data_IF_111548096132
#
_entry.id   IF_111548096132
#
_cell.length_a   1.000
_cell.length_b   1.000
_cell.length_c   1.000
_cell.angle_alpha   90.00
_cell.angle_beta   90.00
_cell.angle_gamma   90.00
#
_symmetry.space_group_name_H-M   'P 1'
#
loop_
_entity.id
_entity.type
_entity.pdbx_description
1 polymer ?
#
# COMPACT_ATOMS: atom_id res chain seq x y z
N UNK A 1 30.79 -31.05 27.40
CA UNK A 1 31.51 -29.63 27.79
C UNK A 1 30.61 -28.15 27.06
N UNK A 2 30.41 -27.89 25.79
CA UNK A 2 29.55 -27.07 25.25
C UNK A 2 28.30 -27.01 26.17
N UNK A 3 27.31 -27.31 26.43
CA UNK A 3 26.09 -27.33 27.21
C UNK A 3 26.37 -26.72 28.95
N UNK A 4 27.67 -27.30 29.76
CA UNK A 4 28.40 -26.73 30.64
C UNK A 4 28.72 -25.42 31.05
N UNK A 5 29.23 -25.24 29.55
CA UNK A 5 30.20 -23.78 29.76
C UNK A 5 28.77 -22.54 29.34
N UNK A 6 27.71 -23.31 28.19
CA UNK A 6 26.76 -22.19 28.30
C UNK A 6 25.66 -21.77 29.50
N UNK A 7 25.90 -23.05 30.50
CA UNK A 7 24.79 -22.99 31.81
C UNK A 7 25.79 -21.81 32.72
N UNK A 8 27.13 -22.05 32.47
CA UNK A 8 27.35 -21.10 33.74
C UNK A 8 27.76 -19.64 32.65
N UNK A 9 27.62 -19.35 31.56
CA UNK A 9 27.46 -17.95 30.50
C UNK A 9 25.99 -17.52 31.01
N UNK A 10 25.24 -18.30 31.29
CA UNK A 10 23.64 -17.92 31.42
C UNK A 10 23.83 -17.31 32.78
N UNK A 11 24.42 -18.29 33.94
CA UNK A 11 24.33 -17.51 35.92
C UNK A 11 25.45 -16.11 35.48
N UNK A 12 26.51 -16.20 34.99
CA UNK A 12 27.39 -15.15 34.69
C UNK A 12 26.68 -13.52 34.59
N UNK A 13 25.70 -14.10 33.62
CA UNK A 13 24.98 -12.72 32.69
C UNK A 13 23.69 -12.32 33.31
N UNK A 14 23.12 -13.25 34.05
CA UNK A 14 21.97 -13.34 35.42
C UNK A 14 23.10 -11.86 36.39
N UNK A 15 24.10 -12.55 36.97
CA UNK A 15 24.59 -12.13 37.99
C UNK A 15 25.38 -10.82 37.45
N UNK A 16 25.25 -10.43 36.41
CA UNK A 16 25.83 -8.72 35.79
C UNK A 16 24.99 -7.88 35.18
N UNK A 17 23.44 -8.23 36.09
CA UNK A 17 22.31 -7.93 36.33
C UNK A 17 21.27 -7.80 34.52
N UNK A 18 21.82 -8.38 33.58
CA UNK A 18 21.21 -8.34 32.27
C UNK A 18 20.51 -9.76 32.49
N UNK A 19 19.36 -10.19 33.32
CA UNK A 19 18.64 -10.95 33.05
C UNK A 19 17.69 -11.35 32.15
N UNK A 20 16.86 -9.83 31.84
CA UNK A 20 15.91 -9.47 30.96
C UNK A 20 16.45 -9.52 29.76
N UNK A 21 17.80 -9.19 28.92
CA UNK A 21 18.01 -9.34 28.28
C UNK A 21 18.46 -11.24 27.44
N UNK A 22 19.02 -11.64 28.71
CA UNK A 22 18.91 -13.16 28.11
C UNK A 22 17.50 -14.03 28.35
N UNK A 23 16.46 -13.36 28.96
CA UNK A 23 15.31 -13.85 28.96
C UNK A 23 15.20 -13.58 27.63
N UNK A 24 14.68 -12.65 26.97
CA UNK A 24 14.21 -12.34 26.03
C UNK A 24 14.89 -12.55 24.57
N UNK A 25 16.18 -12.81 24.65
CA UNK A 25 17.35 -13.68 23.96
C UNK A 25 16.68 -15.41 23.55
N UNK A 26 16.80 -15.95 24.96
CA UNK A 26 15.95 -17.19 24.91
C UNK A 26 14.64 -17.63 24.36
N UNK A 27 13.89 -16.67 25.13
CA UNK A 27 12.31 -16.85 24.13
C UNK A 27 12.03 -16.68 23.15
N UNK A 28 13.34 -16.01 22.03
CA UNK A 28 12.83 -16.00 20.74
C UNK A 28 13.95 -16.92 19.77
N UNK A 29 15.09 -17.03 20.92
CA UNK A 29 16.08 -17.69 19.86
C UNK A 29 17.42 -18.43 20.68
N UNK A 30 16.65 -19.70 21.05
CA UNK A 30 17.73 -19.79 22.13
C UNK A 30 19.07 -20.94 21.59
N UNK A 31 19.28 -20.97 19.35
CA UNK A 31 20.48 -21.45 19.13
C UNK A 31 20.97 -20.43 18.97
N UNK A 32 20.31 -19.14 18.12
CA UNK A 32 21.23 -18.30 18.08
C UNK A 32 21.84 -17.62 19.49
N UNK A 33 21.62 -17.64 20.70
CA UNK A 33 22.29 -17.66 21.84
C UNK A 33 23.34 -18.46 21.78
N UNK A 34 22.95 -20.13 22.10
CA UNK A 34 23.82 -21.44 22.66
C UNK A 34 24.86 -21.57 21.31
N UNK A 35 24.95 -21.26 19.75
CA UNK A 35 25.80 -21.33 18.67
C UNK A 35 26.91 -20.19 19.00
N UNK A 36 26.22 -18.86 19.70
CA UNK A 36 27.45 -17.73 19.54
C UNK A 36 28.58 -17.84 19.73
N UNK A 37 30.00 -17.91 18.95
CA UNK A 37 31.44 -18.34 19.12
C UNK A 37 31.75 -17.85 20.43
N UNK A 38 31.20 -16.85 21.32
CA UNK A 38 31.80 -16.72 22.61
C UNK A 38 31.20 -17.67 23.56
N UNK A 39 30.57 -18.17 23.37
CA UNK A 39 29.08 -19.44 24.10
C UNK A 39 29.83 -20.55 23.74
N UNK A 40 29.54 -21.14 22.49
CA UNK A 40 29.50 -22.35 21.96
C UNK A 40 30.94 -22.79 22.02
N UNK A 41 32.16 -22.51 22.85
CA UNK A 41 33.51 -22.65 22.74
C UNK A 41 34.14 -24.13 24.06
N UNK A 42 34.53 -25.01 23.24
CA UNK A 42 34.86 -26.08 23.74
C UNK A 42 35.57 -25.93 25.70
N UNK A 43 36.52 -24.65 25.77
CA UNK A 43 37.33 -24.40 26.77
C UNK A 43 36.42 -24.36 27.98
N UNK A 44 36.95 -23.78 29.04
CA UNK A 44 36.08 -23.41 30.48
C UNK A 44 36.22 -22.01 30.62
N UNK A 45 35.26 -21.47 31.59
CA UNK A 45 34.77 -20.25 31.39
C UNK A 45 35.81 -20.14 32.83
N UNK A 46 37.33 -18.98 32.59
CA UNK A 46 37.51 -18.52 33.87
C UNK A 46 37.14 -16.97 34.16
N UNK A 47 37.46 -16.56 35.33
CA UNK A 47 36.67 -15.33 35.59
C UNK A 47 37.57 -14.19 34.36
N UNK A 48 38.88 -14.60 34.12
CA UNK A 48 39.58 -13.89 33.51
C UNK A 48 38.79 -13.91 31.75
N UNK A 49 38.41 -15.40 31.31
CA UNK A 49 38.16 -15.22 29.98
C UNK A 49 36.46 -14.70 30.08
N UNK A 50 35.92 -14.65 31.00
CA UNK A 50 34.39 -13.97 31.15
C UNK A 50 34.56 -12.61 31.08
N UNK A 51 35.26 -11.64 32.19
CA UNK A 51 35.89 -10.56 31.64
C UNK A 51 36.04 -9.83 30.46
N UNK A 52 36.92 -10.89 29.80
CA UNK A 52 37.45 -10.50 28.50
C UNK A 52 36.23 -10.61 27.30
N UNK A 53 35.26 -11.62 27.00
CA UNK A 53 34.27 -11.92 26.47
C UNK A 53 32.97 -11.09 26.95
N UNK A 54 32.49 -10.29 28.18
CA UNK A 54 31.23 -10.07 28.87
C UNK A 54 31.29 -8.53 27.96
N UNK A 55 32.00 -7.90 27.46
CA UNK A 55 31.60 -6.26 26.93
C UNK A 55 30.85 -6.76 25.42
N UNK A 56 31.52 -8.19 24.34
CA UNK A 56 30.89 -8.41 23.53
C UNK A 56 29.92 -9.23 23.42
N UNK A 57 29.62 -10.11 24.57
CA UNK A 57 28.09 -10.34 24.65
C UNK A 57 26.67 -9.88 25.35
N UNK A 58 27.70 -8.43 26.18
CA UNK A 58 26.32 -7.71 26.24
C UNK A 58 26.27 -6.43 25.03
N UNK A 59 27.06 -6.45 24.39
CA UNK A 59 26.52 -5.55 22.81
C UNK A 59 25.94 -6.59 22.08
N UNK A 60 26.15 -7.85 21.63
CA UNK A 60 25.44 -8.97 21.31
C UNK A 60 24.18 -8.95 21.82
N UNK A 61 23.69 -8.98 22.98
CA UNK A 61 22.80 -9.29 24.03
C UNK A 61 21.59 -7.81 23.33
N UNK A 62 22.29 -6.61 23.33
CA UNK A 62 21.73 -5.86 22.95
C UNK A 62 20.95 -5.06 21.90
N UNK A 63 22.46 -5.53 20.82
CA UNK A 63 21.95 -5.64 19.42
C UNK A 63 20.03 -6.41 19.24
N UNK A 64 20.54 -7.83 19.55
CA UNK A 64 19.20 -8.74 19.84
C UNK A 64 18.04 -7.96 20.16
N UNK A 65 18.04 -7.16 21.30
CA UNK A 65 17.02 -7.01 22.00
C UNK A 65 16.40 -5.40 21.10
N UNK A 66 17.41 -5.09 20.71
CA UNK A 66 16.90 -4.03 19.53
C UNK A 66 16.08 -4.23 18.23
N UNK A 67 17.14 -5.29 17.43
CA UNK A 67 16.40 -5.85 16.39
C UNK A 67 14.83 -6.75 16.59
N UNK A 68 15.03 -7.08 17.75
CA UNK A 68 13.37 -7.79 19.03
C UNK A 68 12.18 -6.74 18.92
N UNK A 69 12.96 -5.57 19.23
CA UNK A 69 11.51 -4.55 19.46
C UNK A 69 11.63 -3.34 18.01
N UNK A 70 12.52 -3.77 17.54
CA UNK A 70 11.76 -2.98 16.12
C UNK A 70 10.66 -4.29 14.91
N UNK A 71 11.22 -5.40 14.87
CA UNK A 71 10.09 -6.75 14.45
C UNK A 71 8.70 -6.52 15.33
N UNK A 72 9.06 -5.92 16.92
CA UNK A 72 7.57 -6.94 17.86
C UNK A 72 6.93 -5.33 17.16
N UNK A 73 7.37 -4.07 17.02
CA UNK A 73 6.98 -2.81 16.15
C UNK A 73 6.03 -2.72 14.79
N UNK A 74 7.22 -3.43 14.09
CA UNK A 74 6.48 -3.49 13.05
C UNK A 74 5.41 -5.03 12.68
N UNK A 75 5.55 -6.05 13.12
CA UNK A 75 4.10 -7.09 13.70
C UNK A 75 3.40 -6.12 14.29
N UNK A 76 3.51 -5.25 15.41
CA UNK A 76 2.17 -4.66 15.80
C UNK A 76 1.14 -3.94 14.92
N UNK A 77 2.59 -3.14 13.77
CA UNK A 77 1.69 -2.10 12.94
C UNK A 77 0.95 -3.16 12.02
N UNK A 78 1.46 -4.16 11.41
CA UNK A 78 0.84 -5.18 10.66
C UNK A 78 -0.41 -5.50 11.11
N UNK A 79 -0.45 -5.89 12.16
CA UNK A 79 -1.10 -6.63 12.58
C UNK A 79 -2.13 -5.48 12.85
N UNK A 80 -2.38 -4.18 12.74
CA UNK A 80 -3.26 -3.21 13.51
C UNK A 80 -3.71 -3.14 11.93
N UNK A 81 -3.06 -2.86 10.85
CA UNK A 81 -3.85 -2.62 9.67
C UNK A 81 -4.31 -3.62 9.14
N UNK A 82 -3.81 -4.68 9.04
CA UNK A 82 -4.91 -6.19 8.98
C UNK A 82 -6.13 -6.11 9.73
N UNK A 83 -6.51 -5.29 10.68
CA UNK A 83 -7.83 -5.43 11.65
C UNK A 83 -8.58 -4.00 10.84
N UNK A 84 -8.18 -3.00 10.59
CA UNK A 84 -8.27 -1.94 9.96
C UNK A 84 -8.75 -2.34 8.54
N UNK A 85 -8.36 -3.33 7.81
CA UNK A 85 -8.31 -4.03 6.83
C UNK A 85 -9.59 -4.79 6.90
N UNK A 86 -9.77 -5.66 7.50
CA UNK A 86 -11.14 -6.24 7.67
C UNK A 86 -12.66 -6.09 8.42
N UNK A 87 -12.40 -4.67 8.86
CA UNK A 87 -13.73 -3.79 9.29
C UNK A 87 -13.72 -3.61 8.29
N UNK A 88 -13.22 -2.30 7.51
CA UNK A 88 -13.50 -1.86 6.29
C UNK A 88 -14.16 -2.73 5.32
N UNK A 89 -12.94 -3.63 4.72
CA UNK A 89 -13.91 -4.62 3.82
C UNK A 89 -15.49 -5.41 4.22
N UNK A 90 -15.54 -5.53 5.53
CA UNK A 90 -17.07 -6.16 6.12
C UNK A 90 -17.86 -5.09 6.10
N UNK A 91 -17.52 -3.63 6.29
CA UNK A 91 -18.26 -2.21 5.86
C UNK A 91 -18.74 -2.46 3.91
N UNK A 92 -17.57 -2.32 3.45
CA UNK A 92 -17.79 -2.37 2.46
C UNK A 92 -18.97 -3.26 1.41
N UNK A 93 -18.50 -4.35 2.06
CA UNK A 93 -19.34 -5.77 1.66
C UNK A 93 -20.72 -5.34 2.06
N UNK A 94 -21.31 -4.23 2.70
CA UNK A 94 -23.00 -3.70 2.93
C UNK A 94 -23.19 -2.86 2.33
N UNK A 95 -22.39 -1.81 1.70
CA UNK A 95 -22.49 -1.17 0.80
C UNK A 95 -23.23 -1.79 -0.68
N UNK A 96 -23.75 -0.49 -1.71
CA UNK A 96 -23.53 -0.90 -2.79
C UNK A 96 -22.41 -1.13 -4.00
N UNK A 97 -22.53 -1.98 -4.45
CA UNK A 97 -21.65 -2.41 -5.54
C UNK A 97 -20.87 -1.65 -6.84
N UNK A 98 -22.03 -0.75 -7.04
CA UNK A 98 -22.02 0.09 -8.01
C UNK A 98 -21.28 1.33 -7.84
N UNK A 99 -20.85 1.63 -6.33
CA UNK A 99 -20.31 2.95 -6.19
C UNK A 99 -18.56 2.30 -6.34
N UNK A 100 -17.57 3.08 -6.61
CA UNK A 100 -16.45 2.61 -6.43
C UNK A 100 -15.86 3.00 -4.85
N UNK A 101 -14.61 2.56 -4.47
CA UNK A 101 -14.19 2.34 -2.71
C UNK A 101 -13.02 2.43 -3.20
N UNK A 102 -12.08 3.05 -2.37
CA UNK A 102 -10.74 3.16 -1.87
C UNK A 102 -10.69 1.75 -2.01
N UNK A 103 -8.87 1.14 -1.94
CA UNK A 103 -8.01 -0.03 -0.92
C UNK A 103 -8.42 0.15 -0.13
N UNK A 104 -7.86 -0.93 0.66
CA UNK A 104 -7.84 -1.33 2.45
C UNK A 104 -6.25 -0.28 2.45
N UNK A 105 -5.19 -0.17 1.61
CA UNK A 105 -4.24 0.43 1.36
C UNK A 105 -4.82 2.14 1.74
N UNK A 106 -5.44 2.66 1.08
CA UNK A 106 -5.84 4.11 0.69
C UNK A 106 -6.37 4.13 2.16
N UNK A 107 -7.07 3.60 2.85
CA UNK A 107 -7.69 3.56 4.32
C UNK A 107 -6.86 3.39 5.02
N UNK A 108 -6.14 2.74 5.54
CA UNK A 108 -4.98 1.83 6.81
C UNK A 108 -3.95 3.47 6.21
N UNK A 109 -3.37 3.83 4.84
CA UNK A 109 -2.89 5.45 4.96
C UNK A 109 -3.59 6.65 4.56
N UNK A 110 -4.08 6.67 4.78
CA UNK A 110 -5.31 8.03 5.48
C UNK A 110 -4.85 8.21 6.44
N UNK A 111 -4.77 9.79 6.59
CA UNK A 111 -4.46 10.78 7.97
C UNK A 111 -5.33 10.39 9.38
N UNK A 112 -5.14 9.28 10.09
CA UNK A 112 -5.53 9.29 11.34
C UNK A 112 -5.76 7.74 11.40
N UNK A 113 -5.39 6.93 10.71
CA UNK A 113 -5.78 5.36 10.23
C UNK A 113 -4.61 4.71 10.49
N UNK A 114 -3.43 5.21 10.67
CA UNK A 114 -2.42 4.51 11.21
C UNK A 114 -2.20 3.98 12.44
N UNK A 115 -2.88 2.71 12.68
CA UNK A 115 -2.48 2.17 14.15
C UNK A 115 -0.99 2.17 15.12
N UNK A 116 -0.63 3.59 14.82
CA UNK A 116 1.29 3.65 14.80
C UNK A 116 1.08 3.69 16.52
N UNK A 117 0.23 3.50 17.44
CA UNK A 117 0.23 3.55 18.90
C UNK A 117 0.22 2.17 20.02
N UNK A 118 0.60 1.25 18.97
CA UNK A 118 0.82 -0.51 19.43
C UNK A 118 0.16 -0.74 20.97
N UNK A 119 -0.65 -0.13 21.04
CA UNK A 119 -1.93 -0.59 22.37
C UNK A 119 -3.28 -1.25 21.32
N UNK A 120 -3.33 -2.23 21.82
CA UNK A 120 -4.85 -3.49 21.40
C UNK A 120 -6.09 -2.82 21.94
N UNK A 121 -5.90 -2.35 23.49
CA UNK A 121 -7.19 -1.58 23.69
C UNK A 121 -7.45 -0.12 23.03
N UNK A 122 -6.85 0.79 22.94
CA UNK A 122 -6.62 1.64 22.34
C UNK A 122 -7.34 1.33 20.85
N UNK A 123 -6.79 0.08 20.24
CA UNK A 123 -7.03 -0.11 18.59
C UNK A 123 -8.25 -0.32 18.87
N UNK A 124 -9.02 -1.08 19.50
CA UNK A 124 -10.92 -1.49 19.67
C UNK A 124 -11.97 -0.44 19.47
N UNK A 125 -11.54 0.76 20.65
CA UNK A 125 -12.28 2.02 20.69
C UNK A 125 -11.67 2.76 19.44
N UNK A 126 -10.76 2.46 18.54
CA UNK A 126 -10.05 3.50 17.22
C UNK A 126 -11.00 2.79 16.31
N UNK A 127 -11.38 1.31 16.26
CA UNK A 127 -11.91 0.78 14.96
C UNK A 127 -13.76 0.74 15.24
N UNK A 128 -13.97 1.81 16.03
CA UNK A 128 -15.11 1.82 16.01
C UNK A 128 -15.73 3.12 15.61
N UNK A 129 -14.88 4.18 16.14
CA UNK A 129 -14.51 5.73 15.94
C UNK A 129 -14.22 5.43 14.26
N UNK A 130 -13.18 5.02 13.76
CA UNK A 130 -13.03 4.77 12.58
C UNK A 130 -13.97 4.18 11.47
N UNK A 131 -14.76 3.26 11.91
CA UNK A 131 -15.72 3.06 11.28
C UNK A 131 -16.88 4.00 11.09
N UNK A 132 -17.28 4.59 11.78
CA UNK A 132 -18.29 6.31 11.87
C UNK A 132 -17.84 7.17 10.66
N UNK A 133 -16.33 7.10 10.77
CA UNK A 133 -15.65 8.10 10.03
C UNK A 133 -15.59 7.29 8.46
N UNK A 134 -15.44 6.13 8.32
CA UNK A 134 -15.75 6.01 7.04
C UNK A 134 -16.21 5.99 5.46
N UNK A 135 -17.30 6.62 5.56
CA UNK A 135 -18.34 7.38 4.64
C UNK A 135 -17.73 8.94 4.55
N UNK A 136 -16.82 9.58 5.16
CA UNK A 136 -16.24 10.34 5.00
C UNK A 136 -15.21 10.45 4.51
N UNK A 137 -14.02 9.66 5.00
CA UNK A 137 -12.87 9.21 4.10
C UNK A 137 -13.64 8.68 2.44
N UNK A 138 -14.24 8.05 2.34
CA UNK A 138 -14.34 7.33 1.05
C UNK A 138 -14.84 8.70 0.07
N UNK A 139 -15.74 9.31 0.57
CA UNK A 139 -15.82 10.72 -0.25
C UNK A 139 -14.74 11.66 -0.38
N UNK A 140 -13.93 11.71 0.83
CA UNK A 140 -12.91 12.80 0.48
C UNK A 140 -11.75 11.70 -1.02
N UNK A 141 -11.72 10.40 -0.53
CA UNK A 141 -10.95 9.72 -1.46
C UNK A 141 -11.35 9.92 -2.49
N UNK A 142 -12.87 10.07 -2.89
CA UNK A 142 -13.76 10.51 -4.27
C UNK A 142 -12.97 11.48 -4.93
N UNK A 143 -13.25 12.55 -4.03
CA UNK A 143 -13.00 13.90 -4.56
C UNK A 143 -11.60 14.07 -4.52
N UNK A 144 -10.47 13.50 -3.99
CA UNK A 144 -8.88 13.89 -4.12
C UNK A 144 -8.87 12.99 -5.57
N UNK A 145 -9.01 11.86 -5.57
CA UNK A 145 -8.88 10.94 -6.95
C UNK A 145 -9.59 12.03 -8.43
N UNK A 146 -10.39 12.20 -8.12
CA UNK A 146 -11.27 13.02 -9.21
C UNK A 146 -10.31 14.65 -9.48
N UNK A 147 -10.01 15.15 -8.48
CA UNK A 147 -8.79 16.39 -8.56
C UNK A 147 -7.34 15.67 -9.56
N UNK A 148 -7.18 14.69 -8.99
CA UNK A 148 -5.56 13.97 -9.54
C UNK A 148 -5.89 13.77 -11.04
N UNK A 149 -7.58 12.91 -10.90
CA UNK A 149 -7.44 12.82 -12.77
C UNK A 149 -7.60 14.59 -13.38
N UNK A 150 -7.80 15.05 -13.48
CA UNK A 150 -8.35 16.32 -14.24
C UNK A 150 -6.85 17.23 -14.15
N UNK A 151 -6.24 17.20 -13.27
CA UNK A 151 -4.38 17.27 -13.84
C UNK A 151 -4.02 16.92 -14.69
N UNK A 152 -3.94 15.60 -15.48
CA UNK A 152 -3.77 14.89 -16.42
C UNK A 152 -4.74 15.12 -17.42
N UNK A 153 -5.57 16.24 -17.23
CA UNK A 153 -6.43 16.52 -18.35
C UNK A 153 -5.42 17.62 -19.65
N UNK A 154 -5.36 17.94 -20.43
CA UNK A 154 -5.24 19.13 -21.47
C UNK A 154 -5.44 20.19 -20.85
N UNK A 155 -4.88 21.49 -20.88
CA UNK A 155 -5.51 23.04 -20.80
C UNK A 155 -6.17 23.13 -21.33
N UNK A 156 -7.17 23.98 -20.78
CA UNK A 156 -8.34 24.60 -21.33
C UNK A 156 -7.77 25.76 -22.51
N UNK A 157 -8.09 25.72 -23.83
CA UNK A 157 -7.56 27.23 -24.64
C UNK A 157 -7.66 28.57 -23.35
N UNK A 158 -6.79 29.63 -23.83
CA UNK A 158 -6.43 31.12 -22.96
C UNK A 158 -7.44 31.95 -23.61
N UNK A 159 -8.84 31.63 -24.36
CA UNK A 159 -10.12 32.22 -24.05
C UNK A 159 -11.02 31.60 -23.42
N UNK A 160 -11.00 30.50 -22.59
CA UNK A 160 -12.07 30.16 -21.80
C UNK A 160 -12.34 30.74 -20.68
N UNK A 161 -13.11 31.15 -20.19
CA UNK A 161 -13.12 32.30 -19.00
C UNK A 161 -13.03 31.94 -17.79
N UNK A 162 -12.54 30.49 -17.48
CA UNK A 162 -11.58 29.92 -16.25
C UNK A 162 -10.63 29.20 -16.56
N UNK A 163 -9.79 29.48 -17.59
CA UNK A 163 -8.84 28.69 -18.06
C UNK A 163 -7.81 28.67 -17.44
N UNK A 164 -7.07 28.99 -15.87
CA UNK A 164 -6.86 29.14 -14.95
C UNK A 164 -7.33 27.99 -13.99
N UNK A 165 -8.43 27.87 -13.98
CA UNK A 165 -9.32 26.88 -13.09
C UNK A 165 -9.34 25.68 -13.76
N UNK A 166 -9.37 24.93 -15.05
CA UNK A 166 -9.52 23.81 -15.73
C UNK A 166 -9.37 22.61 -15.38
N UNK A 167 -7.91 22.62 -14.22
CA UNK A 167 -8.03 21.43 -13.88
C UNK A 167 -8.81 21.28 -12.90
N UNK A 168 -9.45 21.51 -12.42
CA UNK A 168 -10.38 21.66 -11.23
C UNK A 168 -11.87 21.31 -11.71
N UNK A 169 -12.33 21.30 -12.88
CA UNK A 169 -13.33 20.62 -13.06
C UNK A 169 -14.05 19.31 -13.78
N UNK A 170 -14.19 18.11 -12.56
CA UNK A 170 -14.62 17.27 -12.68
C UNK A 170 -15.65 16.75 -13.62
N UNK A 171 -16.37 17.48 -13.82
CA UNK A 171 -17.47 17.97 -15.42
C UNK A 171 -16.80 17.13 -16.62
N UNK A 172 -15.29 17.47 -16.65
CA UNK A 172 -14.60 17.06 -17.76
C UNK A 172 -14.45 15.58 -17.80
N UNK A 173 -14.37 14.90 -16.52
CA UNK A 173 -14.10 13.66 -16.63
C UNK A 173 -15.14 13.10 -17.35
N UNK A 174 -16.74 13.36 -17.10
CA UNK A 174 -17.55 12.79 -17.74
C UNK A 174 -17.97 12.47 -18.89
N UNK A 175 -17.33 13.30 -19.65
CA UNK A 175 -17.11 13.59 -21.24
C UNK A 175 -16.95 12.21 -22.07
N UNK A 176 -17.76 12.24 -23.15
CA UNK A 176 -17.37 10.78 -23.63
C UNK A 176 -16.07 11.01 -24.40
N UNK A 177 -15.68 11.85 -24.77
CA UNK A 177 -14.45 12.23 -24.89
C UNK A 177 -13.11 12.12 -24.10
N UNK A 178 -13.04 11.96 -22.69
CA UNK A 178 -12.09 11.72 -21.81
C UNK A 178 -11.95 10.27 -21.63
N UNK A 179 -10.84 9.82 -22.04
CA UNK A 179 -9.96 8.71 -22.08
C UNK A 179 -8.72 8.89 -21.37
N UNK A 180 -8.41 7.79 -20.30
CA UNK A 180 -7.54 7.74 -19.72
C UNK A 180 -6.55 6.35 -20.79
N UNK A 181 -5.06 5.92 -20.47
CA UNK A 181 -4.63 4.75 -20.90
C UNK A 181 -4.21 4.30 -19.80
N UNK A 182 -4.63 3.36 -19.10
CA UNK A 182 -3.14 2.68 -18.16
C UNK A 182 -1.66 2.41 -18.44
N UNK A 183 -0.87 2.58 -18.01
CA UNK A 183 0.61 2.02 -18.92
C UNK A 183 1.07 0.88 -18.49
N UNK A 184 0.19 0.29 -16.66
CA UNK A 184 0.57 -1.50 -16.93
C UNK A 184 -0.16 -2.03 -17.70
N UNK A 185 -1.48 -1.81 -18.08
CA UNK A 185 -2.10 -2.72 -18.99
C UNK A 185 -2.65 -2.21 -20.42
N UNK A 186 -2.30 -1.06 -20.48
CA UNK A 186 -2.43 -0.94 -22.07
C UNK A 186 -4.09 -0.54 -22.34
N UNK A 187 -5.07 -0.75 -20.94
CA UNK A 187 -6.45 -0.71 -21.40
C UNK A 187 -6.93 1.00 -21.42
N UNK A 188 -7.75 1.26 -22.19
CA UNK A 188 -8.54 2.52 -22.47
C UNK A 188 -9.48 2.45 -21.37
N UNK A 189 -9.30 3.51 -20.44
CA UNK A 189 -10.21 3.67 -19.45
C UNK A 189 -11.31 5.11 -19.19
N UNK A 190 -12.24 5.25 -19.23
CA UNK A 190 -13.20 6.50 -18.77
C UNK A 190 -13.38 6.33 -17.03
N UNK A 191 -13.64 7.73 -16.63
CA UNK A 191 -14.55 7.57 -15.84
C UNK A 191 -15.94 7.20 -15.35
N UNK A 192 -16.17 6.57 -14.52
CA UNK A 192 -15.92 6.04 -13.49
C UNK A 192 -14.85 5.24 -13.08
N UNK A 193 -15.00 4.13 -14.19
CA UNK A 193 -14.17 3.12 -14.10
C UNK A 193 -12.92 2.93 -13.83
N UNK A 194 -12.27 3.96 -14.04
CA UNK A 194 -10.75 4.08 -13.27
C UNK A 194 -10.45 4.05 -12.20
N UNK A 195 -11.61 4.58 -11.61
CA UNK A 195 -11.57 4.67 -9.56
C UNK A 195 -11.66 2.73 -9.04
N UNK A 196 -11.48 2.11 -9.97
CA UNK A 196 -11.51 0.43 -9.29
C UNK A 196 -11.09 -0.39 -10.72
N UNK A 197 -10.19 0.29 -11.32
CA UNK A 197 -9.24 -0.43 -12.40
C UNK A 197 -7.97 -1.11 -11.39
N UNK A 198 -7.92 -2.25 -11.77
CA UNK A 198 -7.55 -3.50 -10.45
C UNK A 198 -5.57 -3.00 -10.41
N UNK A 199 -4.99 -2.24 -11.80
CA UNK A 199 -3.49 -2.11 -12.27
C UNK A 199 -3.18 -0.53 -10.95
N UNK A 200 -4.71 0.64 -10.90
CA UNK A 200 -4.28 1.39 -9.68
C UNK A 200 -4.03 0.84 -8.25
N UNK A 201 -3.93 -0.03 -7.66
CA UNK A 201 -3.96 -0.99 -6.49
C UNK A 201 -3.67 -1.82 -6.25
N UNK A 202 -2.87 -2.53 -7.56
CA UNK A 202 -2.67 -3.80 -7.71
C UNK A 202 -1.27 -3.26 -6.94
N UNK A 203 -0.49 -4.35 -6.31
CA UNK A 203 1.01 -4.21 -5.78
C UNK A 203 2.13 -4.31 -7.07
N UNK A 204 2.69 -2.93 -6.72
CA UNK A 204 3.89 -2.90 -8.13
C UNK A 204 4.75 -4.65 -7.75
N UNK A 205 5.95 -4.74 -8.66
CA UNK A 205 6.64 -5.71 -8.91
C UNK A 205 7.83 -5.18 -8.11
N UNK A 206 8.12 -4.17 -7.54
CA UNK A 206 9.51 -3.79 -7.06
C UNK A 206 8.38 -4.13 -5.65
N UNK A 207 7.14 -3.58 -5.01
CA UNK A 207 6.77 -4.35 -3.84
C UNK A 207 6.71 -6.13 -3.55
N UNK A 208 6.48 -6.65 -4.77
CA UNK A 208 5.65 -7.91 -5.04
C UNK A 208 7.33 -9.11 -4.53
N UNK A 209 8.37 -8.09 -5.14
CA UNK A 209 9.35 -8.89 -4.66
C UNK A 209 10.02 -9.02 -2.71
N UNK A 210 9.59 -8.49 -2.15
CA UNK A 210 9.42 -8.58 -0.74
C UNK A 210 8.46 -9.70 -0.29
N UNK A 211 7.46 -9.88 -1.17
CA UNK A 211 6.25 -11.05 -0.53
C UNK A 211 7.54 -12.42 -0.58
N UNK A 212 6.95 -12.49 1.22
CA UNK A 212 7.60 -14.10 1.57
C UNK A 212 9.08 -14.07 1.98
N UNK A 213 9.73 -12.31 1.71
CA UNK A 213 11.17 -12.53 1.96
C UNK A 213 11.11 -11.95 3.97
N UNK A 214 12.62 -13.08 4.50
CA UNK A 214 12.98 -13.08 5.76
C UNK A 214 12.73 -11.26 6.25
N UNK A 215 12.04 -11.23 7.37
CA UNK A 215 12.39 -9.58 8.40
C UNK A 215 13.45 -9.65 8.65
N UNK A 216 14.54 -9.27 7.53
CA UNK A 216 15.90 -8.90 7.72
C UNK A 216 16.49 -8.04 6.72
N UNK A 217 16.32 -8.29 5.47
CA UNK A 217 16.11 -7.10 4.54
C UNK A 217 15.47 -5.37 5.04
N UNK A 218 16.74 -4.63 5.16
CA UNK A 218 16.35 -3.48 5.35
C UNK A 218 15.43 -3.04 4.20
N UNK A 219 13.75 -3.28 4.85
CA UNK A 219 12.19 -2.94 3.67
C UNK A 219 11.88 -1.29 4.72
N UNK A 220 11.48 -0.15 3.97
CA UNK A 220 11.00 0.69 5.42
C UNK A 220 9.28 0.07 5.55
N UNK A 221 8.84 0.33 6.28
CA UNK A 221 7.86 0.78 7.29
C UNK A 221 6.63 0.19 5.93
N UNK A 222 6.61 1.60 5.28
CA UNK A 222 5.40 1.20 4.44
C UNK A 222 5.31 0.44 3.42
N UNK A 223 6.26 -0.31 2.84
CA UNK A 223 6.57 -1.47 1.87
C UNK A 223 6.15 -2.47 3.03
N UNK A 224 6.38 -2.92 4.11
CA UNK A 224 5.74 -3.94 4.97
C UNK A 224 4.52 -3.53 4.94
N UNK A 225 4.07 -2.67 5.47
CA UNK A 225 2.50 -2.80 5.53
C UNK A 225 1.75 -3.11 3.87
N UNK A 226 2.18 -2.29 2.75
CA UNK A 226 1.70 -2.18 1.28
C UNK A 226 1.79 -4.15 1.04
N UNK A 227 2.59 -5.10 1.32
CA UNK A 227 3.00 -6.40 1.52
C UNK A 227 2.05 -6.99 2.14
N UNK A 228 1.82 -6.43 3.37
CA UNK A 228 0.72 -6.98 4.35
C UNK A 228 -0.25 -7.07 4.13
N UNK A 229 -1.10 -5.74 3.53
CA UNK A 229 -2.20 -5.46 3.21
C UNK A 229 -2.54 -6.57 1.49
N UNK A 230 -1.69 -6.45 1.09
CA UNK A 230 -1.55 -7.45 -0.28
C UNK A 230 -2.21 -6.04 -1.76
N UNK A 231 -2.08 -4.74 -1.34
CA UNK A 231 -2.73 -3.83 -2.03
C UNK A 231 -1.81 -2.60 -2.20
N UNK A 232 -2.06 -1.43 -2.74
CA UNK A 232 -1.77 -0.39 -2.55
C UNK A 232 -2.94 0.87 -2.66
N UNK A 233 -2.46 1.94 -2.37
CA UNK A 233 -2.90 3.31 -2.29
C UNK A 233 -3.31 3.65 -4.14
N UNK A 234 -4.51 4.18 -4.52
CA UNK A 234 -5.15 4.18 -5.56
C UNK A 234 -3.96 5.28 -6.80
N UNK A 235 -3.41 4.67 -7.66
CA UNK A 235 -2.06 5.23 -8.23
C UNK A 235 -0.62 5.30 -7.12
N UNK A 236 -0.55 4.90 -6.64
CA UNK A 236 0.49 5.14 -5.43
C UNK A 236 2.00 5.36 -6.31
N UNK A 237 2.37 5.31 -7.64
CA UNK A 237 3.75 5.49 -8.06
C UNK A 237 3.34 6.70 -8.70
N UNK A 238 1.86 7.17 -8.95
CA UNK A 238 1.56 8.27 -9.78
C UNK A 238 1.98 8.40 -11.23
N UNK A 239 2.57 7.16 -11.93
CA UNK A 239 2.50 7.07 -13.33
C UNK A 239 1.83 6.33 -13.68
N UNK A 240 1.16 5.30 -13.24
CA UNK A 240 0.11 4.22 -13.67
C UNK A 240 -1.08 4.74 -14.91
N UNK A 241 -1.39 6.07 -15.05
CA UNK A 241 -2.29 6.42 -15.25
C UNK A 241 -1.51 7.33 -16.31
N UNK A 242 -2.48 7.55 -18.10
CA UNK A 242 -1.93 9.22 -18.76
C UNK A 242 -3.06 9.39 -19.33
N UNK A 243 -3.27 10.63 -19.76
CA UNK A 243 -4.46 11.20 -20.65
C UNK A 243 -4.61 10.53 -22.05
N UNK A 244 -5.33 10.24 -22.85
CA UNK A 244 -5.14 9.52 -23.72
C UNK A 244 -5.38 10.18 -25.16
N UNK A 245 -4.57 11.29 -25.88
CA UNK A 245 -4.74 12.27 -26.39
C UNK A 245 -5.67 11.33 -28.22
N UNK A 246 -4.77 10.50 -28.14
CA UNK A 246 -4.93 9.95 -29.45
C UNK A 246 -6.43 8.99 -29.59
N UNK A 247 -6.66 8.91 -28.62
CA UNK A 247 -8.07 8.11 -27.99
C UNK A 247 -9.45 9.11 -28.29
N UNK A 248 -9.05 9.55 -27.33
CA UNK A 248 -9.56 10.89 -27.00
C UNK A 248 -10.34 11.60 -28.29
N UNK A 249 -9.60 12.15 -29.08
CA UNK A 249 -9.58 12.57 -30.84
C UNK A 249 -10.50 11.63 -31.59
N UNK A 250 -10.03 10.82 -31.75
CA UNK A 250 -10.70 9.77 -32.04
C UNK A 250 -12.51 9.91 -31.71
N UNK A 251 -12.15 9.53 -30.02
CA UNK A 251 -14.09 9.47 -29.23
C UNK A 251 -14.76 11.09 -29.75
N UNK A 252 -14.39 12.21 -30.07
CA UNK A 252 -14.25 13.19 -30.41
C UNK A 252 -14.95 13.29 -31.56
N UNK A 253 -14.25 12.48 -32.82
CA UNK A 253 -14.69 12.31 -34.27
C UNK A 253 -16.09 11.62 -34.11
N UNK A 254 -16.33 10.58 -33.26
CA UNK A 254 -17.22 9.28 -33.14
C UNK A 254 -18.45 10.40 -32.53
N UNK A 255 -18.41 11.13 -31.74
CA UNK A 255 -19.40 11.87 -30.95
C UNK A 255 -20.12 13.33 -32.44
N UNK A 256 -18.72 13.45 -32.99
CA UNK A 256 -19.79 14.33 -34.08
C UNK A 256 -20.30 13.54 -34.98
N UNK A 257 -19.55 12.55 -35.47
CA UNK A 257 -20.41 11.36 -36.46
C UNK A 257 -22.29 10.94 -35.76
N UNK A 258 -22.24 11.26 -34.74
CA UNK A 258 -23.64 11.18 -33.93
C UNK A 258 -24.15 12.33 -33.98
N UNK A 259 -23.43 13.26 -34.87
CA UNK A 259 -24.55 14.58 -34.64
C UNK A 259 -24.31 14.97 -33.05
N UNK A 260 -23.52 15.14 -32.18
CA UNK A 260 -23.39 15.79 -30.98
C UNK A 260 -22.27 16.83 -30.60
N UNK A 261 -22.61 16.74 -29.85
CA UNK A 261 -21.31 18.08 -29.75
C UNK A 261 -19.99 17.44 -28.57
N UNK A 262 -18.55 17.15 -28.79
CA UNK A 262 -17.65 16.55 -28.06
C UNK A 262 -17.49 17.47 -26.77
N UNK A 263 -17.62 18.46 -27.16
CA UNK A 263 -17.00 19.61 -25.52
C UNK A 263 -18.21 19.26 -24.66
N UNK A 264 -19.29 18.89 -24.83
CA UNK A 264 -20.52 18.85 -23.72
C UNK A 264 -21.28 17.40 -23.52
N UNK A 265 -21.08 16.76 -24.60
CA UNK A 265 -21.32 15.16 -24.72
C UNK A 265 -20.76 14.72 -23.77
N UNK A 266 -21.55 13.79 -22.50
CA UNK A 266 -20.86 12.91 -21.89
C UNK A 266 -21.36 11.36 -21.97
N UNK A 267 -20.55 10.38 -21.37
CA UNK A 267 -20.43 9.16 -21.80
C UNK A 267 -21.60 8.81 -21.26
N UNK A 268 -22.40 8.70 -20.95
CA UNK A 268 -23.91 8.32 -20.23
C UNK A 268 -24.43 8.19 -21.71
N UNK A 269 -24.55 9.84 -22.33
CA UNK A 269 -25.50 9.44 -23.27
C UNK A 269 -25.04 8.73 -24.39
N UNK A 270 -23.39 8.48 -24.90
CA UNK A 270 -23.46 8.10 -25.78
C UNK A 270 -24.02 6.34 -25.60
N UNK A 271 -23.66 6.18 -24.42
CA UNK A 271 -23.75 4.76 -24.06
C UNK A 271 -25.92 4.55 -24.42
N UNK A 272 -26.29 5.65 -24.10
CA UNK A 272 -27.91 5.64 -24.39
C UNK A 272 -28.14 5.72 -25.49
N UNK A 273 -27.10 6.75 -26.55
CA UNK A 273 -27.80 6.38 -28.18
C UNK A 273 -27.54 5.13 -28.93
N UNK A 274 -26.65 4.72 -28.26
CA UNK A 274 -26.31 3.01 -28.43
C UNK A 274 -25.53 3.20 -30.33
N UNK A 275 -25.24 3.91 -30.27
CA UNK A 275 -24.75 4.17 -31.86
C UNK A 275 -23.53 2.59 -32.32
N UNK A 276 -23.98 2.52 -33.29
CA UNK A 276 -22.63 1.69 -33.33
C UNK A 276 -22.09 1.67 -34.80
N UNK A 277 -20.43 1.36 -34.26
CA UNK A 277 -19.38 1.86 -35.69
C UNK A 277 -19.13 0.68 -35.84
N UNK A 278 -18.27 0.77 -37.29
CA UNK A 278 -17.49 -0.53 -37.67
C UNK A 278 -16.25 0.43 -38.23
N UNK A 279 -15.14 -0.14 -37.45
CA UNK A 279 -13.78 0.41 -38.38
C UNK A 279 -13.41 -0.30 -39.57
N UNK A 280 -13.13 0.60 -40.85
CA UNK A 280 -13.10 0.62 -41.98
C UNK A 280 -11.31 -0.05 -42.10
N UNK A 281 -10.50 -0.14 -41.00
CA UNK A 281 -9.25 -0.30 -41.32
C UNK A 281 -8.85 -1.66 -41.68
N UNK A 282 -8.48 -2.52 -42.76
CA UNK A 282 -8.19 -4.09 -42.95
C UNK A 282 -7.56 -4.53 -42.21
N UNK A 283 -7.09 -4.27 -41.09
CA UNK A 283 -5.93 -4.64 -39.77
C UNK A 283 -6.81 -5.00 -38.81
N UNK A 284 -8.41 -4.66 -38.84
CA UNK A 284 -9.30 -4.87 -37.28
C UNK A 284 -10.07 -5.76 -37.83
N UNK A 285 -10.14 -6.25 -39.11
CA UNK A 285 -11.09 -7.22 -39.88
C UNK A 285 -10.82 -8.37 -39.27
N UNK A 286 -9.42 -9.06 -38.82
CA UNK A 286 -9.49 -10.42 -38.88
C UNK A 286 -9.53 -10.74 -37.63
N UNK A 287 -10.73 -10.39 -36.62
CA UNK A 287 -10.57 -11.51 -35.43
C UNK A 287 -12.23 -11.50 -34.98
N UNK A 288 -12.70 -12.09 -36.10
CA UNK A 288 -14.01 -12.99 -35.57
C UNK A 288 -14.10 -14.58 -35.68
#
# INVERSE_FOLDING_TARGET
MRESRRKVIEIKVREAGLDDLLIAQLAWGERAFADHPLVSQPRELTDRIWNNIKPSLVQFLQEKAAERAEEDRINTIMLADRLVAKVYEAWVDRQSRIKAFPSAADVCMSKGFSLGSGDPEEATDNLYAMAQELPRLVDEWRQDVKLELCKLLPALPEDHSDGDNAWKDPRRLELATTIFRCQSCRDLIHYPRVLVHSCMTDISNDHRDYIGTEMGISVDDITRCLVALRCEPWNYDGDKLVYDEPASELARSLVEACGLFPDTTIKDQMDELNARFTCLDSMCADKD
#
